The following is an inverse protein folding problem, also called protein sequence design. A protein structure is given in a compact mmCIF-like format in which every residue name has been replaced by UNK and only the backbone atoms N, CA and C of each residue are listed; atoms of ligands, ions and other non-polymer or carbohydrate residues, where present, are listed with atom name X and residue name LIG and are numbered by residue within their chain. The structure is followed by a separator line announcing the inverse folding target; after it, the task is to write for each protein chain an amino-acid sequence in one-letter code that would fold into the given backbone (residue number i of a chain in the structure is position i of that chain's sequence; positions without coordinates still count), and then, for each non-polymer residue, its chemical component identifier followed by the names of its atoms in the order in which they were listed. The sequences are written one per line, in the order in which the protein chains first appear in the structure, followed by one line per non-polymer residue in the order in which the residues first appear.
data_IF_448559657467
#
_entry.id   IF_448559657467
#
_cell.length_a   1.000
_cell.length_b   1.000
_cell.length_c   1.000
_cell.angle_alpha   90.00
_cell.angle_beta   90.00
_cell.angle_gamma   90.00
#
_symmetry.space_group_name_H-M   'P 1'
#
loop_
_entity.id
_entity.type
_entity.pdbx_description
1 polymer ?
#
# COMPACT_ATOMS: atom_id res chain seq x y z
N UNK A 1 -7.70 18.03 22.14
CA UNK A 1 -6.30 17.58 22.06
C UNK A 1 -6.22 16.55 22.64
N UNK A 2 -5.60 15.23 21.79
CA UNK A 2 -5.32 13.86 22.36
C UNK A 2 -4.80 13.69 24.14
N UNK A 3 -4.82 13.11 24.84
CA UNK A 3 -4.38 13.18 26.12
C UNK A 3 -2.56 12.33 25.78
N UNK A 4 -2.34 12.71 26.71
CA UNK A 4 -0.46 12.23 26.90
C UNK A 4 -0.35 10.80 26.23
N UNK A 5 -1.32 9.82 26.70
CA UNK A 5 -1.12 8.59 26.91
C UNK A 5 -1.33 7.83 24.80
N UNK A 6 -2.64 8.77 24.55
CA UNK A 6 -2.87 8.08 23.15
C UNK A 6 -1.98 8.58 22.19
N UNK A 7 -0.80 10.08 22.64
CA UNK A 7 -0.13 10.50 21.96
C UNK A 7 0.88 9.59 21.86
N UNK A 8 1.13 9.04 22.85
CA UNK A 8 2.29 7.93 23.16
C UNK A 8 2.48 6.89 22.23
N UNK A 9 1.32 6.11 22.31
CA UNK A 9 1.32 4.88 21.77
C UNK A 9 1.01 4.93 20.04
N UNK A 10 0.40 6.35 19.94
CA UNK A 10 -0.01 6.22 18.66
C UNK A 10 1.58 6.81 17.64
N UNK A 11 3.01 7.11 18.42
CA UNK A 11 4.03 7.67 17.74
C UNK A 11 4.32 6.78 16.75
N UNK A 12 4.39 5.16 16.47
CA UNK A 12 4.63 4.22 15.43
C UNK A 12 3.96 4.84 14.14
N UNK A 13 2.40 5.18 14.42
CA UNK A 13 1.76 5.30 13.50
C UNK A 13 2.03 6.72 12.43
N UNK A 14 2.21 7.78 13.48
CA UNK A 14 2.64 9.30 12.92
C UNK A 14 3.87 9.34 12.22
N UNK A 15 4.71 8.35 12.71
CA UNK A 15 5.96 8.17 12.40
C UNK A 15 6.13 7.50 10.61
N UNK A 16 5.27 6.78 10.78
CA UNK A 16 4.96 6.51 9.21
C UNK A 16 4.26 6.88 8.22
N UNK A 17 3.51 8.11 8.88
CA UNK A 17 2.76 9.20 8.11
C UNK A 17 3.22 10.03 7.82
N UNK A 18 4.19 9.91 8.63
CA UNK A 18 5.20 11.48 8.20
C UNK A 18 6.26 11.22 7.30
N UNK A 19 6.59 10.04 6.90
CA UNK A 19 7.68 9.34 5.94
C UNK A 19 7.21 8.84 4.43
N UNK A 20 5.36 9.37 4.73
CA UNK A 20 4.78 8.95 3.35
C UNK A 20 5.29 10.07 2.25
N UNK A 21 5.64 10.27 0.80
CA UNK A 21 6.09 11.30 -0.08
C UNK A 21 5.04 12.60 0.09
N UNK A 22 3.57 12.62 0.18
CA UNK A 22 2.88 13.57 0.06
C UNK A 22 2.81 14.41 1.50
N UNK A 23 4.04 13.91 2.72
CA UNK A 23 4.01 14.70 3.50
C UNK A 23 5.38 15.46 3.34
N UNK A 24 6.35 15.27 2.44
CA UNK A 24 7.44 15.46 2.60
C UNK A 24 7.40 17.01 1.68
N UNK A 25 8.32 18.11 2.04
CA UNK A 25 8.98 19.07 1.25
C UNK A 25 9.77 18.69 0.75
N UNK A 26 10.37 19.59 -0.65
CA UNK A 26 11.97 19.70 -1.12
C UNK A 26 12.80 19.93 -0.09
N UNK A 27 13.94 19.31 -0.09
CA UNK A 27 14.81 18.62 -1.66
C UNK A 27 13.90 17.18 -1.17
N UNK A 28 13.42 16.89 -0.21
CA UNK A 28 12.92 15.07 0.50
C UNK A 28 11.92 14.47 -0.12
N UNK A 29 11.04 15.31 -1.10
CA UNK A 29 10.31 14.54 -1.63
C UNK A 29 10.64 14.65 -2.95
N UNK A 30 11.48 15.79 -3.66
CA UNK A 30 11.67 15.95 -4.93
C UNK A 30 12.75 14.33 -5.35
N UNK A 31 13.46 14.12 -4.20
CA UNK A 31 14.21 12.69 -4.33
C UNK A 31 13.63 12.03 -4.65
N UNK A 32 12.63 11.58 -3.39
CA UNK A 32 11.50 10.56 -3.24
C UNK A 32 10.83 9.81 -4.81
N UNK A 33 10.33 11.44 -5.00
CA UNK A 33 9.16 11.07 -6.25
C UNK A 33 10.16 10.88 -7.28
N UNK A 34 11.52 11.54 -8.02
CA UNK A 34 12.52 10.79 -8.36
C UNK A 34 12.59 9.33 -8.81
N UNK A 35 12.88 8.92 -7.56
CA UNK A 35 12.94 7.21 -7.12
C UNK A 35 11.94 6.49 -7.91
N UNK A 36 10.95 6.63 -7.48
CA UNK A 36 9.29 6.09 -7.57
C UNK A 36 8.99 6.01 -8.78
N UNK A 37 9.42 7.82 -9.69
CA UNK A 37 8.89 7.43 -11.10
C UNK A 37 9.99 6.90 -11.87
N UNK A 38 11.28 6.16 -11.65
CA UNK A 38 11.85 5.15 -12.03
C UNK A 38 11.67 3.77 -11.94
N UNK A 39 10.77 3.52 -10.89
CA UNK A 39 10.32 2.55 -10.71
C UNK A 39 9.10 2.60 -11.56
N UNK A 40 7.99 3.56 -11.22
CA UNK A 40 6.32 3.35 -12.22
C UNK A 40 6.81 3.39 -13.86
N UNK A 41 7.18 2.53 -14.75
CA UNK A 41 7.60 3.16 -15.73
C UNK A 41 5.78 2.91 -17.03
N UNK A 42 5.91 3.01 -17.83
CA UNK A 42 4.84 2.97 -19.06
C UNK A 42 5.04 1.85 -19.34
N UNK A 43 6.14 0.86 -19.24
CA UNK A 43 5.78 -0.51 -19.57
C UNK A 43 5.67 -1.16 -19.06
N UNK A 44 6.01 -0.91 -17.59
CA UNK A 44 5.45 -1.90 -16.23
C UNK A 44 3.80 -2.06 -16.13
N UNK A 45 3.15 -0.42 -16.58
CA UNK A 45 1.92 -0.12 -16.27
C UNK A 45 1.23 -0.99 -17.69
N UNK A 46 1.88 -1.16 -18.63
CA UNK A 46 1.35 -1.60 -20.40
C UNK A 46 1.21 -3.58 -19.50
N UNK A 47 2.66 -3.38 -18.97
CA UNK A 47 2.70 -5.49 -19.40
C UNK A 47 1.55 -5.69 -17.58
N UNK A 48 0.99 -4.74 -17.23
CA UNK A 48 -0.31 -5.39 -16.10
C UNK A 48 -1.62 -5.15 -16.56
N UNK A 49 -1.52 -4.90 -18.21
CA UNK A 49 -2.80 -5.06 -18.72
C UNK A 49 -3.55 -6.04 -19.05
N UNK A 50 -2.68 -7.35 -19.86
CA UNK A 50 -3.60 -8.46 -19.67
C UNK A 50 -3.84 -9.14 -18.57
N UNK A 51 -3.21 -9.06 -17.45
CA UNK A 51 -3.47 -9.53 -15.76
C UNK A 51 -4.72 -9.22 -15.39
N UNK A 52 -4.81 -7.34 -15.64
CA UNK A 52 -6.22 -6.99 -14.84
C UNK A 52 -7.62 -7.25 -15.74
N UNK A 53 -7.34 -7.52 -17.07
CA UNK A 53 -8.26 -7.84 -17.90
C UNK A 53 -8.64 -9.15 -17.58
N UNK A 54 -7.88 -10.42 -17.57
CA UNK A 54 -7.84 -11.50 -16.71
C UNK A 54 -8.76 -11.33 -15.64
N UNK A 55 -8.41 -10.64 -14.69
CA UNK A 55 -9.13 -10.31 -13.12
C UNK A 55 -10.69 -9.54 -13.45
N UNK A 56 -10.55 -9.11 -14.12
CA UNK A 56 -11.99 -8.24 -14.60
C UNK A 56 -13.49 -9.56 -15.28
N UNK A 57 -12.67 -10.18 -16.01
CA UNK A 57 -13.33 -10.99 -16.46
C UNK A 57 -13.51 -12.12 -15.43
N UNK A 58 -12.58 -12.64 -14.70
CA UNK A 58 -12.89 -13.63 -13.47
C UNK A 58 -14.23 -13.12 -12.69
N UNK A 59 -13.96 -11.72 -12.67
CA UNK A 59 -14.92 -10.86 -11.06
C UNK A 59 -16.38 -11.09 -12.43
N UNK A 60 -16.51 -10.47 -13.21
CA UNK A 60 -17.77 -10.21 -14.19
C UNK A 60 -18.32 -12.03 -14.55
N UNK A 61 -17.55 -12.93 -14.30
CA UNK A 61 -18.26 -14.08 -14.61
C UNK A 61 -18.61 -14.52 -13.50
N UNK A 62 -18.49 -14.14 -12.16
CA UNK A 62 -18.85 -14.51 -11.09
C UNK A 62 -20.14 -13.68 -10.79
N UNK A 63 -20.14 -12.49 -10.87
CA UNK A 63 -21.10 -11.82 -10.56
C UNK A 63 -22.51 -12.26 -11.89
N UNK A 64 -21.98 -12.21 -12.81
CA UNK A 64 -23.37 -12.65 -14.33
C UNK A 64 -24.11 -14.30 -13.71
N UNK A 65 -23.28 -14.92 -12.46
CA UNK A 65 -23.89 -16.50 -12.39
C UNK A 65 -24.94 -15.65 -11.12
N UNK A 66 -24.43 -14.82 -10.57
CA UNK A 66 -25.40 -14.06 -9.35
C UNK A 66 -26.96 -13.95 -9.82
N UNK A 67 -26.88 -12.95 -11.27
CA UNK A 67 -28.17 -12.40 -11.74
C UNK A 67 -28.04 -10.68 -11.31
N UNK A 68 -27.78 -10.49 -10.28
CA UNK A 68 -27.49 -9.41 -9.79
C UNK A 68 -26.24 -8.79 -9.03
N UNK A 69 -25.81 -7.40 -8.64
CA UNK A 69 -24.44 -7.28 -8.00
C UNK A 69 -24.96 -5.86 -7.11
N UNK A 70 -24.67 -5.87 -5.78
CA UNK A 70 -24.18 -4.47 -5.37
C UNK A 70 -22.56 -4.16 -6.07
N UNK A 71 -23.13 -2.64 -6.98
CA UNK A 71 -21.66 -2.62 -7.72
C UNK A 71 -20.51 -1.81 -6.45
N UNK A 72 -20.68 -1.41 -5.65
CA UNK A 72 -19.85 -0.57 -4.82
C UNK A 72 -19.24 -1.91 -4.01
N UNK A 73 -19.75 -2.93 -3.45
CA UNK A 73 -19.48 -3.91 -2.33
C UNK A 73 -18.49 -4.95 -3.49
N UNK A 74 -19.39 -5.05 -4.91
CA UNK A 74 -19.11 -6.29 -5.27
C UNK A 74 -17.94 -6.01 -6.28
N UNK A 75 -18.08 -5.05 -6.85
CA UNK A 75 -17.06 -4.35 -8.26
C UNK A 75 -16.06 -3.30 -7.96
N UNK A 76 -16.57 -1.83 -7.37
CA UNK A 76 -15.84 -0.69 -7.31
C UNK A 76 -14.89 -0.69 -6.25
N UNK A 77 -15.03 -1.49 -5.15
CA UNK A 77 -14.61 -1.64 -4.24
C UNK A 77 -13.14 -2.62 -4.22
N UNK A 78 -13.67 -3.62 -4.63
CA UNK A 78 -12.75 -4.77 -4.55
C UNK A 78 -11.69 -4.90 -5.80
N UNK A 79 -12.09 -4.15 -6.62
CA UNK A 79 -11.44 -3.97 -8.49
C UNK A 79 -9.92 -3.20 -7.79
N UNK A 80 -9.91 -1.83 -7.52
CA UNK A 80 -8.58 -1.44 -6.99
C UNK A 80 -8.08 -1.45 -5.96
N UNK A 81 -8.12 -2.75 -5.27
CA UNK A 81 -7.80 -3.34 -4.46
C UNK A 81 -6.60 -4.50 -4.61
N UNK A 82 -7.41 -5.66 -5.66
CA UNK A 82 -6.92 -6.42 -6.50
C UNK A 82 -5.58 -5.44 -7.41
N UNK A 83 -6.29 -4.78 -8.27
CA UNK A 83 -5.17 -3.71 -8.99
C UNK A 83 -3.47 -3.23 -7.84
N UNK A 84 -4.06 -3.12 -7.09
CA UNK A 84 -2.34 -2.12 -6.47
C UNK A 84 -1.97 -3.85 -6.03
N UNK A 85 -2.44 -4.76 -5.50
CA UNK A 85 -1.50 -5.95 -5.03
C UNK A 85 -1.25 -6.80 -6.20
N UNK A 86 -2.10 -6.89 -7.54
CA UNK A 86 -0.70 -6.97 -8.51
C UNK A 86 -0.03 -6.35 -9.13
N UNK A 87 0.23 -4.99 -8.56
CA UNK A 87 1.36 -3.78 -9.21
C UNK A 87 2.88 -4.15 -8.02
N UNK A 88 2.19 -4.57 -6.96
CA UNK A 88 3.15 -4.61 -6.00
C UNK A 88 3.42 -6.14 -5.75
N UNK A 89 2.72 -7.17 -6.65
CA UNK A 89 3.62 -8.66 -6.75
C UNK A 89 3.05 -9.14 -5.84
N UNK A 90 1.94 -8.80 -4.15
CA UNK A 90 1.11 -9.45 -3.86
C UNK A 90 1.03 -11.03 -4.06
N UNK A 91 1.16 -12.00 -3.08
CA UNK A 91 0.47 -13.18 -3.17
C UNK A 91 -0.73 -13.21 -2.89
N UNK A 92 -1.32 -13.58 -3.85
CA UNK A 92 -3.26 -13.73 -3.80
C UNK A 92 -3.70 -13.95 -2.47
N UNK A 93 -2.93 -14.81 -1.65
CA UNK A 93 -3.42 -15.55 -0.20
C UNK A 93 -3.23 -14.40 0.88
N UNK A 94 -2.53 -12.82 0.82
CA UNK A 94 -2.40 -12.06 1.58
C UNK A 94 -2.94 -10.81 1.27
N UNK A 95 -3.90 -10.66 0.21
CA UNK A 95 -4.52 -9.49 -0.29
C UNK A 95 -5.76 -9.23 0.67
N UNK A 96 -6.31 -10.33 1.19
CA UNK A 96 -7.49 -9.90 2.23
C UNK A 96 -7.03 -9.17 3.51
N UNK A 97 -5.70 -9.94 4.33
CA UNK A 97 -4.69 -9.14 5.16
C UNK A 97 -4.47 -7.69 4.89
N UNK A 98 -3.67 -8.06 3.23
CA UNK A 98 -3.23 -6.34 3.22
C UNK A 98 -4.46 -5.10 2.93
N UNK A 99 -5.45 -6.07 2.44
CA UNK A 99 -6.61 -5.05 2.96
C UNK A 99 -7.19 -4.21 4.20
N UNK A 100 -7.17 -5.45 5.08
CA UNK A 100 -7.48 -4.78 6.21
C UNK A 100 -6.70 -3.79 7.00
N UNK A 101 -5.22 -4.30 6.72
CA UNK A 101 -4.43 -3.33 7.37
C UNK A 101 -4.46 -1.71 6.39
N UNK A 102 -4.46 -2.01 5.56
CA UNK A 102 -5.06 -0.18 4.80
C UNK A 102 -6.29 0.62 5.31
N UNK A 103 -7.26 -0.77 5.64
CA UNK A 103 -8.83 -0.13 5.83
C UNK A 103 -8.50 0.33 7.16
N UNK A 104 -7.87 -0.10 8.13
CA UNK A 104 -7.50 0.51 9.34
C UNK A 104 -6.83 1.53 9.39
N UNK A 105 -5.27 1.71 8.54
CA UNK A 105 -5.20 2.65 8.24
C UNK A 105 -6.18 4.17 8.02
N UNK A 106 -6.66 3.76 7.01
CA UNK A 106 -7.94 4.93 6.28
C UNK A 106 -9.06 5.42 7.13
N UNK A 107 -9.46 4.20 7.63
CA UNK A 107 -10.16 4.53 8.69
C UNK A 107 -9.47 6.01 10.21
N UNK A 108 -8.14 5.55 10.07
CA UNK A 108 -8.09 6.59 11.20
C UNK A 108 -7.65 8.04 10.74
N UNK A 109 -7.67 8.19 9.39
CA UNK A 109 -7.02 9.04 8.65
C UNK A 109 -8.67 10.14 8.08
N UNK A 110 -9.41 9.18 8.31
CA UNK A 110 -11.23 9.55 8.01
C UNK A 110 -11.75 9.96 9.51
N UNK A 111 -10.87 9.41 10.48
CA UNK A 111 -11.61 9.43 11.70
C UNK A 111 -11.87 10.89 12.38
N UNK A 112 -13.36 11.18 12.58
CA UNK A 112 -14.20 12.89 12.97
C UNK A 112 -14.62 12.86 14.17
N UNK A 113 -14.54 11.30 15.19
CA UNK A 113 -15.95 11.12 15.87
C UNK A 113 -14.51 10.96 17.72
N UNK A 114 -15.68 10.57 18.62
CA UNK A 114 -15.76 10.18 19.74
C UNK A 114 -14.48 8.73 20.27
N UNK A 115 -14.55 8.02 19.33
CA UNK A 115 -13.68 6.91 19.12
C UNK A 115 -12.43 6.62 18.78
N UNK A 116 -11.70 7.64 18.49
CA UNK A 116 -10.59 8.21 17.93
C UNK A 116 -9.60 7.40 18.52
N UNK A 117 -9.65 6.86 20.01
CA UNK A 117 -8.66 6.10 20.69
C UNK A 117 -8.29 4.69 19.74
N UNK A 118 -9.67 4.13 20.49
CA UNK A 118 -10.04 2.95 19.45
C UNK A 118 -9.27 2.48 18.00
N UNK A 119 -9.89 3.77 17.01
CA UNK A 119 -9.79 3.15 15.66
C UNK A 119 -8.03 3.61 15.55
N UNK A 120 -7.48 4.67 16.62
CA UNK A 120 -5.83 4.95 16.61
C UNK A 120 -5.27 3.60 16.91
N UNK A 121 -5.82 3.14 17.92
CA UNK A 121 -5.16 1.40 18.37
C UNK A 121 -5.17 0.69 17.32
N UNK A 122 -5.92 0.30 16.48
CA UNK A 122 -6.37 -0.64 15.23
C UNK A 122 -5.12 -0.06 14.38
N UNK A 123 -4.92 1.52 13.93
CA UNK A 123 -4.44 1.99 12.51
C UNK A 123 -2.95 1.52 12.93
N UNK A 124 -3.00 1.59 14.49
CA UNK A 124 -1.43 1.43 14.83
C UNK A 124 -0.85 -0.03 14.72
N UNK A 125 -1.78 -0.74 15.37
CA UNK A 125 -1.56 -2.29 15.11
C UNK A 125 -1.17 -2.54 13.65
N UNK A 126 -2.12 -2.16 12.94
CA UNK A 126 -1.97 -2.77 11.25
C UNK A 126 -0.68 -1.96 11.03
N UNK A 127 -0.44 -0.81 11.06
CA UNK A 127 0.98 -0.35 10.40
C UNK A 127 2.09 -1.17 10.70
N UNK A 128 2.46 -1.70 12.17
CA UNK A 128 3.01 -2.09 12.54
C UNK A 128 3.56 -3.82 11.99
N UNK A 129 2.03 -4.61 11.95
CA UNK A 129 2.03 -5.55 11.23
C UNK A 129 2.76 -5.57 9.31
N UNK A 130 2.01 -4.45 9.23
CA UNK A 130 2.31 -3.88 7.75
C UNK A 130 3.69 -3.69 7.55
N UNK A 131 4.17 -2.96 7.99
CA UNK A 131 5.76 -2.88 8.06
C UNK A 131 6.40 -3.75 8.23
N UNK A 132 6.15 -5.09 9.51
CA UNK A 132 7.02 -6.05 9.06
C UNK A 132 6.57 -7.00 8.13
N UNK A 133 5.40 -6.83 7.56
CA UNK A 133 5.11 -8.14 6.18
C UNK A 133 5.89 -7.36 5.18
N UNK A 134 5.93 -6.33 5.02
CA UNK A 134 6.92 -5.66 4.01
C UNK A 134 8.27 -5.53 4.22
N UNK A 135 8.78 -5.68 4.91
CA UNK A 135 10.09 -5.94 5.46
C UNK A 135 10.50 -6.86 4.55
N UNK A 136 9.79 -8.09 5.40
CA UNK A 136 10.19 -9.58 4.27
C UNK A 136 10.17 -9.75 3.40
N UNK A 137 8.82 -9.30 2.79
CA UNK A 137 8.81 -8.85 1.38
C UNK A 137 9.76 -8.30 0.60
N UNK A 138 10.41 -7.16 0.95
CA UNK A 138 11.27 -6.62 0.49
C UNK A 138 12.49 -7.64 0.40
N UNK A 139 12.67 -7.98 1.39
CA UNK A 139 13.89 -8.66 1.87
C UNK A 139 14.04 -10.25 1.12
N UNK A 140 12.87 -10.42 0.84
CA UNK A 140 12.65 -11.67 -0.62
C UNK A 140 12.86 -10.87 -2.19
N UNK A 141 12.05 -9.96 -2.26
CA UNK A 141 12.45 -9.58 -3.27
C UNK A 141 13.69 -9.40 -4.11
N UNK A 142 14.51 -8.83 -3.03
CA UNK A 142 16.11 -8.63 -3.27
C UNK A 142 16.70 -9.88 -3.41
N UNK A 143 16.54 -10.81 -2.57
CA UNK A 143 17.26 -12.15 -3.33
C UNK A 143 16.54 -13.06 -4.58
N UNK A 144 15.13 -12.99 -4.60
CA UNK A 144 14.27 -13.34 -5.66
C UNK A 144 13.40 -12.54 -6.18
N UNK A 145 13.95 -11.34 -7.70
CA UNK A 145 13.55 -10.02 -7.99
C UNK A 145 12.57 -11.04 -9.44
N UNK A 146 11.52 -10.19 -8.90
CA UNK A 146 10.17 -10.53 -9.70
C UNK A 146 9.86 -9.04 -10.71
N UNK A 147 9.02 -9.62 -11.87
CA UNK A 147 8.44 -8.15 -12.66
C UNK A 147 7.53 -7.42 -11.66
N UNK A 148 7.55 -6.82 -10.68
CA UNK A 148 6.77 -6.29 -9.81
C UNK A 148 7.23 -5.11 -9.22
N UNK A 149 6.49 -4.28 -8.71
CA UNK A 149 6.76 -2.67 -8.09
C UNK A 149 7.80 -2.96 -7.45
N UNK A 150 7.38 -3.98 -6.10
CA UNK A 150 8.22 -3.84 -4.72
C UNK A 150 9.73 -3.82 -5.38
N UNK A 151 9.84 -4.81 -6.15
CA UNK A 151 11.29 -5.16 -6.93
C UNK A 151 11.85 -4.23 -7.05
N UNK A 152 11.20 -3.13 -8.57
CA UNK A 152 11.56 -1.91 -9.25
C UNK A 152 11.96 -0.64 -8.19
N UNK A 153 10.80 -0.82 -7.13
CA UNK A 153 11.17 0.27 -5.82
C UNK A 153 12.29 -0.18 -5.01
N UNK A 154 12.36 -1.28 -4.76
CA UNK A 154 13.46 -1.71 -4.04
C UNK A 154 15.27 -1.89 -4.58
N UNK A 155 15.19 -1.71 -5.91
CA UNK A 155 16.19 -1.60 -6.89
C UNK A 155 16.30 -0.26 -7.52
N UNK A 156 15.81 1.23 -7.10
CA UNK A 156 15.42 2.24 -7.99
C UNK A 156 17.02 2.69 -7.32
N UNK A 157 17.83 3.35 -8.47
CA UNK A 157 18.85 4.40 -7.72
C UNK A 157 18.48 5.63 -8.46
N UNK A 158 19.13 6.51 -8.02
CA UNK A 158 19.12 8.11 -8.53
C UNK A 158 20.26 8.51 -7.74
N UNK A 159 21.35 9.38 -8.51
CA UNK A 159 22.52 9.93 -8.51
C UNK A 159 23.27 9.20 -7.34
N UNK A 160 23.64 7.89 -7.47
CA UNK A 160 23.73 6.68 -6.43
C UNK A 160 22.79 6.61 -5.10
N UNK A 161 22.17 7.87 -5.00
CA UNK A 161 21.11 7.53 -3.98
C UNK A 161 19.79 6.10 -4.30
N UNK A 162 19.36 5.07 -3.02
CA UNK A 162 18.18 4.42 -3.10
C UNK A 162 17.13 4.60 -2.01
N UNK A 163 16.15 4.06 -2.13
CA UNK A 163 15.16 4.05 -0.80
C UNK A 163 15.96 3.26 -0.12
N UNK A 164 15.35 4.25 1.32
CA UNK A 164 15.74 2.98 2.67
C UNK A 164 14.88 2.23 2.67
N UNK A 165 14.81 1.39 4.11
CA UNK A 165 13.40 0.69 3.55
C UNK A 165 12.24 1.25 4.52
N UNK A 166 12.09 2.46 5.29
CA UNK A 166 11.61 3.05 5.94
C UNK A 166 10.96 4.07 4.40
N UNK A 167 11.91 4.58 3.44
CA UNK A 167 10.74 4.86 1.98
C UNK A 167 10.28 3.94 1.42
N UNK A 168 10.39 3.02 1.47
CA UNK A 168 10.30 1.24 0.63
C UNK A 168 8.64 1.44 1.29
N UNK A 169 8.57 1.13 2.85
CA UNK A 169 7.43 0.94 3.86
C UNK A 169 6.40 2.33 3.31
N UNK A 170 7.06 3.34 3.37
CA UNK A 170 6.07 4.62 3.38
C UNK A 170 5.81 4.87 1.99
N UNK A 171 5.91 4.55 0.64
CA UNK A 171 5.83 4.55 -0.48
C UNK A 171 5.12 3.30 -0.91
N UNK A 172 5.05 2.20 -0.36
CA UNK A 172 3.95 1.19 -0.78
C UNK A 172 2.68 0.92 0.23
N UNK A 173 2.66 1.56 1.34
CA UNK A 173 1.37 1.52 2.01
C UNK A 173 0.21 2.98 1.30
N UNK A 174 0.88 4.04 0.69
CA UNK A 174 0.78 5.01 0.61
C UNK A 174 -0.07 4.48 -0.98
#
# INVERSE_FOLDING_TARGET
LLSSDIQEQTKPLYHHLREEMQYKDPPEHTRLRKLVNKAFTPRMIAALRPRLEQVLNEMFQDLLKQGQMDFIRDFAYPFPVIVICELLGLPPEDRDQFKHWSDDITAFLEALSEDYSEVAARAQSSVLALQGYLSQLVAHRRQHPKDDLITALASAVEEGEKLSEKDLHAMIVF
#
